data_IF_300346167676
#
_entry.id   IF_300346167676
#
_cell.length_a   1.000
_cell.length_b   1.000
_cell.length_c   1.000
_cell.angle_alpha   90.00
_cell.angle_beta   90.00
_cell.angle_gamma   90.00
#
_symmetry.space_group_name_H-M   'P 1'
#
loop_
_entity.id
_entity.type
_entity.pdbx_description
1 polymer ?
#
# COMPACT_ATOMS: atom_id res chain seq x y z
N UNK A 1 0.90 -5.78 -12.13
CA UNK A 1 2.25 -6.06 -11.15
C UNK A 1 2.11 -6.55 -10.19
N UNK A 2 3.35 -6.96 -9.62
CA UNK A 2 3.73 -7.75 -7.77
C UNK A 2 4.42 -6.69 -7.10
N UNK A 3 4.07 -6.80 -6.01
CA UNK A 3 4.82 -5.95 -4.78
C UNK A 3 5.30 -7.10 -3.46
N UNK A 4 6.10 -7.41 -3.02
CA UNK A 4 6.55 -8.05 -2.09
C UNK A 4 6.77 -6.92 -0.42
N UNK A 5 5.76 -6.92 0.21
CA UNK A 5 5.67 -6.15 1.23
C UNK A 5 6.74 -6.44 2.42
N UNK A 6 7.17 -7.51 2.12
CA UNK A 6 8.20 -8.26 3.13
C UNK A 6 7.63 -8.75 4.24
N UNK A 7 5.87 -8.00 5.14
CA UNK A 7 5.96 -8.67 5.89
C UNK A 7 4.25 -8.50 5.93
N UNK A 8 3.54 -9.51 6.72
CA UNK A 8 2.11 -9.67 6.35
C UNK A 8 1.17 -8.66 6.70
N UNK A 9 0.12 -8.40 5.43
CA UNK A 9 -0.87 -7.35 5.90
C UNK A 9 -1.57 -7.10 6.98
N UNK A 10 -1.47 -6.60 8.01
CA UNK A 10 -2.37 -5.74 9.13
C UNK A 10 -3.89 -5.48 8.71
N UNK A 11 -3.90 -4.15 7.94
CA UNK A 11 -5.02 -3.33 7.63
C UNK A 11 -5.59 -3.61 6.62
N UNK A 12 -6.89 -3.71 6.14
CA UNK A 12 -7.88 -3.57 5.17
C UNK A 12 -7.32 -2.36 4.28
N UNK A 13 -6.53 -2.76 3.22
CA UNK A 13 -5.81 -1.68 1.76
C UNK A 13 -7.16 -0.32 1.58
N UNK A 14 -6.82 0.76 1.34
CA UNK A 14 -7.78 1.84 1.32
C UNK A 14 -7.47 2.39 0.04
N UNK A 15 -8.45 3.10 -0.40
CA UNK A 15 -8.48 3.93 -1.91
C UNK A 15 -9.22 5.34 -1.48
N UNK A 16 -7.96 6.30 -1.64
CA UNK A 16 -8.71 7.68 -1.86
C UNK A 16 -7.70 8.38 -3.41
N UNK A 17 -7.65 9.51 -3.86
CA UNK A 17 -7.56 10.52 -4.78
C UNK A 17 -6.29 9.36 -5.45
N UNK A 18 -6.80 8.52 -5.96
CA UNK A 18 -5.86 7.69 -7.20
C UNK A 18 -5.19 6.52 -6.69
N UNK A 19 -5.09 6.94 -5.31
CA UNK A 19 -3.68 6.28 -4.40
C UNK A 19 -4.42 5.17 -3.27
N UNK A 20 -3.64 3.97 -3.64
CA UNK A 20 -4.03 2.84 -3.01
C UNK A 20 -2.56 2.62 -1.68
N UNK A 21 -3.44 2.65 -0.59
CA UNK A 21 -2.27 2.23 0.57
C UNK A 21 -2.71 1.38 1.63
N UNK A 22 -1.94 0.74 2.19
CA UNK A 22 -1.23 -0.90 2.94
C UNK A 22 -0.96 -1.05 3.79
N UNK A 23 -1.50 -0.99 4.74
CA UNK A 23 -0.64 -0.89 6.19
C UNK A 23 0.06 -2.81 6.48
N UNK A 24 1.11 -2.68 7.01
CA UNK A 24 2.01 -4.24 7.32
C UNK A 24 1.89 -4.22 9.12
N UNK A 25 1.79 -5.47 9.40
CA UNK A 25 2.31 -6.06 10.85
C UNK A 25 3.19 -5.33 11.57
N UNK A 26 4.77 -5.16 11.21
CA UNK A 26 5.80 -4.43 11.48
C UNK A 26 5.87 -2.72 11.45
N UNK A 27 4.50 -2.27 11.02
CA UNK A 27 4.02 -1.20 10.95
C UNK A 27 4.51 -0.42 9.99
N UNK A 28 5.00 -1.02 8.78
CA UNK A 28 5.28 0.16 7.82
C UNK A 28 4.11 0.32 6.50
N UNK A 29 3.80 1.21 5.66
CA UNK A 29 2.71 1.98 5.17
C UNK A 29 3.31 2.63 3.83
N UNK A 30 2.63 1.17 2.57
CA UNK A 30 2.73 1.22 1.32
C UNK A 30 1.74 2.32 0.67
N UNK A 31 2.51 3.02 -0.38
CA UNK A 31 1.09 4.23 -1.05
C UNK A 31 1.41 3.88 -2.42
N UNK A 32 0.22 3.41 -3.00
CA UNK A 32 0.54 3.48 -4.61
C UNK A 32 -0.18 4.26 -5.56
N UNK A 33 0.10 4.58 -6.36
CA UNK A 33 -0.06 5.44 -7.37
C UNK A 33 0.69 5.58 -8.49
N UNK A 34 -0.06 6.28 -9.78
CA UNK A 34 0.43 6.73 -10.54
C UNK A 34 1.28 7.97 -10.75
N UNK A 35 2.43 8.34 -10.77
CA UNK A 35 3.36 9.47 -10.89
C UNK A 35 2.20 10.14 -11.36
N UNK A 36 2.04 10.96 -12.05
CA UNK A 36 1.25 12.22 -12.78
C UNK A 36 2.00 12.39 -13.90
N UNK A 37 1.39 12.21 -15.46
CA UNK A 37 1.98 12.70 -16.46
C UNK A 37 2.61 14.14 -16.85
#
# INVERSE_FOLDING_TARGET
WRFDTGSGVMATPAVADGRLVIGTVDGQLYCFGTTGS
#
